data_IF_202868265097
#
_entry.id   IF_202868265097
#
_cell.length_a   1.000
_cell.length_b   1.000
_cell.length_c   1.000
_cell.angle_alpha   90.00
_cell.angle_beta   90.00
_cell.angle_gamma   90.00
#
_symmetry.space_group_name_H-M   'P 1'
#
loop_
_entity.id
_entity.type
_entity.pdbx_description
1 polymer ?
#
# COMPACT_ATOMS: atom_id res chain seq x y z
N UNK A 1 -21.25 -4.69 -38.52
CA UNK A 1 -21.23 -5.81 -38.29
C UNK A 1 -20.52 -5.97 -39.71
N UNK A 2 -18.90 -6.77 -39.14
CA UNK A 2 -18.61 -8.22 -39.58
C UNK A 2 -18.39 -9.05 -38.38
N UNK A 3 -18.40 -10.12 -38.54
CA UNK A 3 -18.47 -11.40 -37.75
C UNK A 3 -16.69 -11.81 -37.91
N UNK A 4 -16.16 -12.25 -36.73
CA UNK A 4 -14.70 -12.77 -37.02
C UNK A 4 -14.62 -14.06 -35.99
N UNK A 5 -15.29 -14.88 -36.38
CA UNK A 5 -14.87 -16.21 -35.56
C UNK A 5 -14.14 -17.08 -36.27
N UNK A 6 -12.23 -16.97 -35.54
CA UNK A 6 -11.39 -18.01 -36.26
C UNK A 6 -10.80 -19.06 -34.92
N UNK A 7 -11.60 -19.85 -34.57
CA UNK A 7 -11.02 -21.23 -33.45
C UNK A 7 -9.69 -21.69 -34.37
N UNK A 8 -8.73 -21.61 -33.59
CA UNK A 8 -7.26 -22.26 -34.12
C UNK A 8 -6.92 -23.37 -33.48
N UNK A 9 -7.59 -24.88 -33.58
CA UNK A 9 -7.12 -26.35 -32.94
C UNK A 9 -5.83 -26.29 -33.17
N UNK A 10 -4.38 -25.96 -32.01
CA UNK A 10 -3.11 -26.60 -32.10
C UNK A 10 -3.01 -28.21 -31.31
N UNK A 11 -3.14 -29.11 -32.73
CA UNK A 11 -2.71 -30.56 -31.99
C UNK A 11 -1.21 -30.49 -31.81
N UNK A 12 -0.62 -30.95 -30.67
CA UNK A 12 0.53 -31.50 -30.38
C UNK A 12 0.37 -32.96 -30.47
N UNK A 13 0.98 -33.53 -31.38
CA UNK A 13 1.08 -34.86 -31.56
C UNK A 13 2.33 -35.51 -30.99
N UNK A 14 2.37 -36.13 -29.64
CA UNK A 14 3.50 -36.72 -29.11
C UNK A 14 3.93 -37.61 -29.84
N UNK A 15 5.50 -37.80 -29.44
CA UNK A 15 6.07 -38.97 -29.37
C UNK A 15 7.11 -39.39 -28.63
N UNK A 16 6.49 -40.74 -27.77
CA UNK A 16 7.24 -40.76 -27.09
C UNK A 16 8.64 -42.04 -27.28
N UNK A 17 9.51 -41.63 -26.89
CA UNK A 17 10.58 -42.48 -27.06
C UNK A 17 11.56 -42.77 -25.49
N UNK A 18 10.98 -44.09 -24.83
CA UNK A 18 11.81 -44.51 -23.46
C UNK A 18 13.19 -44.39 -23.51
N UNK A 19 13.94 -44.02 -22.78
CA UNK A 19 15.20 -44.75 -22.39
C UNK A 19 15.13 -44.73 -20.56
N UNK A 20 15.11 -46.38 -20.24
CA UNK A 20 15.17 -46.39 -18.65
C UNK A 20 16.65 -46.16 -18.39
N UNK A 21 17.69 -45.66 -18.00
CA UNK A 21 18.63 -45.48 -17.30
C UNK A 21 18.47 -45.60 -15.77
N UNK A 22 18.56 -46.85 -15.39
CA UNK A 22 18.75 -47.55 -14.12
C UNK A 22 20.20 -46.42 -13.06
N UNK A 23 20.16 -45.42 -12.25
CA UNK A 23 21.34 -45.10 -11.61
C UNK A 23 21.00 -44.98 -10.52
N UNK A 24 21.48 -46.08 -9.87
CA UNK A 24 21.11 -46.34 -7.92
C UNK A 24 22.27 -44.91 -7.35
N UNK A 25 21.91 -43.56 -7.25
CA UNK A 25 22.10 -43.16 -6.71
C UNK A 25 21.71 -42.68 -5.42
N UNK A 26 22.26 -42.49 -4.25
CA UNK A 26 22.05 -42.07 -3.13
C UNK A 26 21.50 -41.19 -2.68
N UNK A 27 19.94 -41.23 -1.88
CA UNK A 27 19.12 -40.08 -1.63
C UNK A 27 20.30 -39.50 -0.37
N UNK A 28 21.00 -38.23 -0.73
CA UNK A 28 20.98 -37.50 0.52
C UNK A 28 20.19 -36.84 0.35
N UNK A 29 19.28 -36.87 1.76
CA UNK A 29 18.22 -36.12 2.45
C UNK A 29 19.10 -34.69 2.70
N UNK A 30 19.10 -33.77 1.70
CA UNK A 30 19.08 -32.34 2.00
C UNK A 30 17.99 -31.82 3.40
N UNK A 31 18.86 -32.06 4.41
CA UNK A 31 18.38 -31.47 5.80
C UNK A 31 18.12 -29.93 5.39
N UNK A 32 17.34 -29.52 4.84
CA UNK A 32 17.01 -28.09 5.02
C UNK A 32 17.19 -27.49 5.97
N UNK A 33 17.76 -26.92 6.81
CA UNK A 33 18.40 -25.94 7.91
C UNK A 33 17.60 -24.77 7.62
N UNK A 34 16.53 -24.88 8.95
CA UNK A 34 15.57 -23.44 9.15
C UNK A 34 16.93 -22.78 9.50
N UNK A 35 16.77 -21.60 8.74
CA UNK A 35 17.26 -20.50 8.79
C UNK A 35 16.43 -19.77 10.27
N UNK A 36 17.14 -19.90 11.00
CA UNK A 36 16.55 -19.34 12.49
C UNK A 36 15.35 -18.01 11.65
N UNK A 37 14.31 -18.44 12.68
CA UNK A 37 13.38 -17.09 11.83
C UNK A 37 13.30 -16.03 12.64
N UNK A 38 13.83 -14.95 11.79
CA UNK A 38 14.47 -13.45 12.44
C UNK A 38 13.01 -13.01 12.99
N UNK A 39 13.13 -13.03 14.58
CA UNK A 39 11.76 -12.08 14.61
C UNK A 39 11.51 -10.46 14.28
N UNK A 40 10.29 -10.25 13.43
CA UNK A 40 9.94 -9.12 13.08
C UNK A 40 10.40 -8.21 13.67
N UNK A 41 11.24 -7.09 13.53
CA UNK A 41 11.26 -5.64 13.88
C UNK A 41 10.39 -4.75 14.35
N UNK A 42 10.11 -4.71 15.60
CA UNK A 42 8.90 -3.75 15.46
C UNK A 42 9.47 -2.25 15.85
N UNK A 43 8.55 -1.19 14.95
CA UNK A 43 9.54 -0.08 15.56
C UNK A 43 8.41 1.01 15.57
N UNK A 44 8.27 2.32 16.86
CA UNK A 44 7.45 3.09 16.76
C UNK A 44 7.79 4.15 16.67
N UNK A 45 7.62 5.26 16.16
CA UNK A 45 7.71 6.21 16.15
C UNK A 45 6.63 7.30 15.38
N UNK A 46 6.96 8.82 15.43
CA UNK A 46 6.58 9.99 15.27
C UNK A 46 6.25 10.65 14.86
N UNK A 47 5.41 11.36 14.01
CA UNK A 47 5.57 12.11 12.39
C UNK A 47 4.78 13.44 12.53
N UNK A 48 4.91 15.00 11.77
CA UNK A 48 3.84 15.82 11.89
C UNK A 48 3.82 16.00 11.17
N UNK A 49 2.62 16.02 9.98
CA UNK A 49 2.35 16.78 8.88
C UNK A 49 2.23 18.10 8.96
N UNK A 50 2.89 18.83 8.28
CA UNK A 50 2.25 20.31 8.20
C UNK A 50 1.87 20.36 6.43
N UNK A 51 0.54 20.49 6.42
CA UNK A 51 -0.11 20.88 4.73
C UNK A 51 0.33 21.98 4.25
N UNK A 52 0.94 21.96 2.95
CA UNK A 52 1.27 22.68 2.31
C UNK A 52 0.81 22.82 1.32
N UNK A 53 0.02 22.22 0.30
CA UNK A 53 -1.23 22.16 -0.08
C UNK A 53 -2.60 21.43 -0.03
N UNK A 54 -3.44 21.77 -0.47
CA UNK A 54 -4.73 20.64 -0.37
C UNK A 54 -5.64 21.04 -1.92
N UNK A 55 -6.19 20.39 -2.55
CA UNK A 55 -7.47 20.76 -3.10
C UNK A 55 -8.62 19.54 -3.11
N UNK A 56 -9.48 20.01 -4.04
CA UNK A 56 -11.18 19.35 -4.38
C UNK A 56 -10.84 18.94 -6.26
N UNK A 57 -11.02 17.99 -6.34
CA UNK A 57 -11.03 17.62 -8.00
C UNK A 57 -12.98 17.11 -8.08
N UNK A 58 -13.54 17.76 -8.51
CA UNK A 58 -15.61 17.54 -8.73
C UNK A 58 -15.28 17.29 -10.04
N UNK A 59 -15.39 15.98 -10.20
CA UNK A 59 -15.80 14.93 -11.17
C UNK A 59 -17.04 14.55 -11.61
N UNK A 60 -17.66 14.90 -12.99
CA UNK A 60 -18.89 14.74 -13.20
C UNK A 60 -19.94 15.75 -13.20
N UNK A 61 -20.85 15.49 -12.87
CA UNK A 61 -22.43 16.40 -12.40
C UNK A 61 -22.00 17.16 -11.12
N UNK A 62 -21.96 18.81 -10.84
CA UNK A 62 -21.35 19.49 -10.21
C UNK A 62 -21.76 18.82 -8.38
N UNK A 63 -21.19 19.24 -7.53
CA UNK A 63 -21.14 18.60 -6.37
C UNK A 63 -20.83 17.44 -6.03
N UNK A 64 -20.95 16.89 -4.58
CA UNK A 64 -20.29 15.84 -4.48
C UNK A 64 -20.69 14.72 -5.18
N UNK A 65 -20.07 13.78 -5.82
CA UNK A 65 -20.60 12.97 -6.37
C UNK A 65 -19.44 11.11 -6.05
N UNK A 66 -19.60 10.26 -6.59
CA UNK A 66 -18.57 9.19 -6.79
C UNK A 66 -17.23 9.46 -7.93
N UNK A 67 -16.29 9.43 -7.58
CA UNK A 67 -15.29 9.36 -7.82
C UNK A 67 -14.47 10.87 -7.74
N UNK A 68 -15.17 12.02 -7.26
CA UNK A 68 -14.68 13.48 -6.15
C UNK A 68 -13.27 12.41 -5.72
N UNK A 69 -12.93 13.88 -5.48
CA UNK A 69 -11.25 14.02 -4.77
C UNK A 69 -11.06 14.70 -4.17
N UNK A 70 -10.47 14.39 -2.90
CA UNK A 70 -9.61 15.02 -1.59
C UNK A 70 -8.17 14.89 -2.45
N UNK A 71 -7.33 15.63 -2.56
CA UNK A 71 -5.78 15.74 -2.41
C UNK A 71 -5.06 16.84 -1.43
N UNK A 72 -4.29 16.00 -0.80
CA UNK A 72 -3.57 16.54 0.41
C UNK A 72 -1.82 16.55 0.53
N UNK A 73 -1.26 17.60 -0.03
CA UNK A 73 0.34 17.63 0.35
C UNK A 73 0.96 17.94 1.59
N UNK A 74 2.25 17.57 2.40
CA UNK A 74 2.15 17.67 3.67
C UNK A 74 4.01 17.52 3.83
N UNK A 75 4.57 18.54 4.56
CA UNK A 75 5.78 18.14 4.86
C UNK A 75 5.82 17.59 6.28
N UNK A 76 6.83 16.57 6.19
CA UNK A 76 6.63 15.79 7.56
C UNK A 76 7.77 16.01 8.48
N UNK A 77 7.49 16.00 9.94
CA UNK A 77 8.62 16.80 10.66
C UNK A 77 8.71 15.51 11.79
N UNK A 78 9.98 14.97 12.28
CA UNK A 78 10.20 14.89 13.52
C UNK A 78 11.44 15.25 14.49
N UNK A 79 10.81 15.74 16.02
CA UNK A 79 11.61 16.03 16.81
C UNK A 79 11.80 17.74 16.57
N UNK A 80 10.92 18.13 15.97
CA UNK A 80 10.75 19.74 15.03
C UNK A 80 11.61 20.33 13.65
N UNK A 81 12.13 19.08 13.14
CA UNK A 81 12.96 19.23 12.13
C UNK A 81 12.19 18.45 10.94
N UNK A 82 12.20 19.11 9.47
CA UNK A 82 11.81 18.43 8.24
C UNK A 82 12.54 17.23 7.76
N UNK A 83 11.72 15.95 7.78
CA UNK A 83 12.14 15.34 7.45
C UNK A 83 12.28 14.17 6.35
N UNK A 84 10.73 14.72 5.53
CA UNK A 84 10.38 14.11 4.54
C UNK A 84 8.85 14.87 4.04
N UNK A 85 8.13 14.31 3.33
CA UNK A 85 6.81 14.41 2.97
C UNK A 85 6.06 13.61 2.50
N UNK A 86 4.41 14.00 2.61
CA UNK A 86 3.33 13.05 2.43
C UNK A 86 2.60 13.45 1.67
N UNK A 87 1.96 13.02 0.93
CA UNK A 87 0.64 12.90 -0.16
C UNK A 87 -0.11 12.05 -0.03
N UNK A 88 -1.66 12.17 -0.34
CA UNK A 88 -2.66 11.39 0.12
C UNK A 88 -3.75 12.11 -0.27
N UNK A 89 -3.97 10.79 -1.27
CA UNK A 89 -5.55 11.14 -2.55
C UNK A 89 -6.76 10.44 -1.87
N UNK A 90 -7.85 10.90 -1.43
CA UNK A 90 -9.07 10.52 -1.11
C UNK A 90 -10.38 10.30 -1.92
N UNK A 91 -10.65 8.92 -2.66
CA UNK A 91 -11.78 9.09 -3.73
C UNK A 91 -13.08 8.69 -3.40
N UNK A 92 -14.07 9.77 -3.12
CA UNK A 92 -15.28 9.04 -2.82
C UNK A 92 -16.00 7.55 -3.58
N UNK A 93 -16.04 6.92 -2.58
CA UNK A 93 -16.80 5.32 -3.27
C UNK A 93 -18.14 5.28 -3.02
N UNK A 94 -18.51 6.04 -2.23
CA UNK A 94 -20.03 6.23 -1.84
C UNK A 94 -20.07 7.44 -1.14
N UNK A 95 -21.44 8.39 -1.47
CA UNK A 95 -21.63 9.85 -1.22
C UNK A 95 -22.48 9.59 0.66
N UNK A 96 -23.90 8.52 0.29
CA UNK A 96 -25.13 8.18 1.33
C UNK A 96 -25.12 6.81 1.39
N UNK A 97 -24.43 6.57 3.04
CA UNK A 97 -23.35 6.89 3.64
C UNK A 97 -22.26 7.61 2.94
N UNK A 98 -21.11 8.59 3.49
CA UNK A 98 -20.42 8.83 2.64
C UNK A 98 -18.89 8.00 3.10
N UNK A 99 -18.26 7.75 2.13
CA UNK A 99 -16.88 6.75 2.28
C UNK A 99 -15.98 7.19 1.13
N UNK A 100 -14.63 7.77 0.91
CA UNK A 100 -13.88 7.74 0.83
C UNK A 100 -12.60 6.47 0.92
N UNK A 101 -12.09 5.87 -0.32
CA UNK A 101 -11.25 5.22 -0.33
C UNK A 101 -9.52 5.88 -0.19
N UNK A 102 -9.31 6.13 0.78
CA UNK A 102 -8.01 6.74 0.99
C UNK A 102 -6.23 5.88 0.45
N UNK A 103 -5.68 6.70 -0.36
CA UNK A 103 -4.19 6.02 -0.59
C UNK A 103 -3.30 7.34 -0.38
N UNK A 104 -2.05 6.79 0.01
CA UNK A 104 -0.75 7.73 0.74
C UNK A 104 0.41 7.39 0.59
N UNK A 105 1.60 8.14 0.09
CA UNK A 105 2.71 7.92 0.71
C UNK A 105 3.22 8.40 1.68
N UNK A 106 4.40 7.62 2.44
CA UNK A 106 5.36 8.76 3.57
C UNK A 106 6.60 8.57 2.73
N UNK A 107 7.14 9.80 2.34
CA UNK A 107 8.55 9.95 1.64
C UNK A 107 9.75 10.42 2.36
N UNK A 108 11.09 9.63 3.20
CA UNK A 108 11.29 9.60 4.05
C UNK A 108 13.05 9.58 3.73
N UNK A 109 14.17 9.96 4.49
CA UNK A 109 15.59 9.58 3.81
C UNK A 109 15.60 8.21 3.97
N UNK A 110 15.38 7.49 4.31
CA UNK A 110 15.44 5.91 4.35
C UNK A 110 14.37 5.24 3.37
N UNK A 111 13.75 5.78 3.12
CA UNK A 111 12.95 5.40 1.51
C UNK A 111 11.54 5.63 2.00
N UNK A 112 10.74 5.23 0.82
CA UNK A 112 9.06 5.83 0.88
C UNK A 112 8.13 4.17 1.44
N UNK A 113 6.89 4.53 2.06
CA UNK A 113 6.26 3.57 2.64
C UNK A 113 4.56 4.33 1.79
N UNK A 114 3.82 3.04 1.47
CA UNK A 114 2.51 3.34 0.95
C UNK A 114 1.69 3.24 2.56
N UNK A 115 0.43 3.25 2.48
CA UNK A 115 -0.72 3.35 3.37
C UNK A 115 -1.95 3.71 2.70
N UNK A 116 -3.10 2.77 3.27
CA UNK A 116 -4.57 3.02 2.88
C UNK A 116 -5.49 2.74 3.59
N UNK A 117 -6.53 3.33 3.77
CA UNK A 117 -8.12 2.92 4.59
C UNK A 117 -9.07 3.00 3.84
N UNK A 118 -9.92 2.78 3.87
CA UNK A 118 -11.33 3.34 3.56
C UNK A 118 -12.31 3.69 5.04
N UNK A 119 -12.10 5.57 4.85
CA UNK A 119 -12.66 6.38 5.76
C UNK A 119 -14.12 6.81 5.41
N UNK A 120 -14.91 6.63 6.30
CA UNK A 120 -16.54 6.65 6.55
C UNK A 120 -16.27 8.37 7.30
N UNK A 121 -17.66 8.62 6.51
CA UNK A 121 -17.94 10.65 7.43
C UNK A 121 -19.28 10.42 8.10
N UNK A 122 -19.00 11.17 8.95
CA UNK A 122 -18.22 11.79 9.36
C UNK A 122 -17.36 10.84 10.28
N UNK A 123 -15.78 12.06 10.00
CA UNK A 123 -14.33 10.96 10.26
C UNK A 123 -13.93 10.71 11.92
N UNK A 124 -13.48 9.54 11.95
CA UNK A 124 -13.84 9.49 13.55
C UNK A 124 -12.47 10.03 13.58
N UNK A 125 -12.13 10.54 15.43
CA UNK A 125 -11.46 11.65 15.81
C UNK A 125 -9.65 11.23 15.61
N UNK A 126 -9.77 9.79 15.26
CA UNK A 126 -8.28 9.07 14.77
C UNK A 126 -8.64 8.27 13.95
N UNK A 127 -7.56 7.79 12.82
CA UNK A 127 -7.85 6.64 12.17
C UNK A 127 -6.80 5.99 11.95
N UNK A 128 -7.04 4.44 12.39
CA UNK A 128 -5.86 3.69 11.61
C UNK A 128 -5.26 3.27 9.86
N UNK A 129 -4.32 3.84 9.56
CA UNK A 129 -4.14 3.45 7.90
C UNK A 129 -3.30 2.61 7.94
N UNK A 130 -3.71 1.08 7.27
CA UNK A 130 -2.83 0.14 6.93
C UNK A 130 -1.16 0.68 5.86
N UNK A 131 -0.45 0.00 6.75
CA UNK A 131 0.81 -0.02 5.86
C UNK A 131 0.72 -1.18 4.97
N UNK A 132 0.90 -0.95 3.25
CA UNK A 132 0.60 -1.87 2.29
C UNK A 132 2.46 -2.41 2.04
N UNK A 133 2.89 -1.42 2.16
CA UNK A 133 4.31 -1.93 1.72
C UNK A 133 5.38 -0.37 1.60
N UNK A 134 6.46 -0.72 0.77
CA UNK A 134 7.63 0.27 0.62
C UNK A 134 8.76 0.44 -0.05
N UNK A 135 9.36 0.89 -0.20
CA UNK A 135 10.91 0.84 -0.84
C UNK A 135 12.16 1.35 0.05
N UNK A 136 13.23 1.31 -0.24
CA UNK A 136 14.31 1.43 0.94
C UNK A 136 14.50 0.61 2.03
N UNK A 137 14.67 0.72 2.66
CA UNK A 137 14.76 0.27 3.78
C UNK A 137 13.06 0.16 4.10
N UNK A 138 12.08 0.15 3.97
CA UNK A 138 10.82 0.19 4.16
C UNK A 138 10.09 -1.21 2.95
N UNK A 139 10.85 -1.50 2.63
CA UNK A 139 10.33 -2.38 1.58
C UNK A 139 9.62 -3.97 2.07
N UNK A 140 10.10 -4.59 3.46
CA UNK A 140 9.30 -5.45 3.98
C UNK A 140 8.08 -4.71 4.84
N UNK A 141 8.17 -3.61 4.76
CA UNK A 141 7.19 -2.80 6.34
C UNK A 141 5.80 -3.13 5.61
N UNK A 142 5.19 -3.50 7.25
CA UNK A 142 3.83 -4.24 7.18
C UNK A 142 3.35 -3.35 8.93
N UNK A 143 2.29 -2.74 8.74
CA UNK A 143 1.92 -2.04 10.41
C UNK A 143 1.07 -1.03 10.02
N UNK A 144 0.31 -0.46 10.56
CA UNK A 144 -0.59 0.93 10.93
C UNK A 144 0.06 2.24 11.32
N UNK A 145 -0.59 3.47 10.79
CA UNK A 145 -0.22 4.55 10.79
C UNK A 145 -1.64 4.84 11.71
N UNK A 146 -1.41 5.65 13.19
CA UNK A 146 -2.31 5.85 13.75
C UNK A 146 -2.46 7.73 13.26
N UNK A 147 -3.66 8.26 12.41
CA UNK A 147 -3.78 9.59 11.92
C UNK A 147 -4.61 10.16 13.19
N UNK A 148 -4.11 11.32 13.79
CA UNK A 148 -5.11 12.17 14.56
C UNK A 148 -4.85 13.42 14.03
N UNK A 149 -6.09 14.64 13.53
CA UNK A 149 -6.09 15.51 13.25
C UNK A 149 -5.42 16.88 14.39
N UNK A 150 -4.50 17.69 13.98
CA UNK A 150 -4.04 18.93 15.13
C UNK A 150 -4.43 20.17 14.72
N UNK A 151 -6.05 20.89 14.90
CA UNK A 151 -6.23 21.35 13.60
C UNK A 151 -6.52 21.66 12.30
N UNK A 152 -6.55 22.30 11.91
CA UNK A 152 -6.77 22.96 10.15
C UNK A 152 -5.62 22.19 9.00
N UNK A 153 -4.71 22.26 9.41
CA UNK A 153 -3.59 21.82 8.76
C UNK A 153 -2.38 21.30 8.96
N UNK A 154 -3.03 20.98 10.30
CA UNK A 154 -1.35 19.89 10.79
C UNK A 154 -2.23 18.66 11.20
N UNK A 155 -1.47 17.20 11.05
CA UNK A 155 -1.25 15.94 11.56
C UNK A 155 -0.87 15.52 12.57
N UNK A 156 -0.78 14.08 13.34
CA UNK A 156 0.02 13.97 14.18
C UNK A 156 -0.26 12.51 13.80
N UNK A 157 1.42 11.93 13.46
CA UNK A 157 1.28 10.43 12.98
C UNK A 157 1.96 9.71 13.66
N UNK A 158 1.14 8.41 14.77
CA UNK A 158 2.34 7.54 14.96
C UNK A 158 1.96 6.22 14.23
N UNK A 159 3.62 5.85 13.60
CA UNK A 159 3.77 4.93 12.65
C UNK A 159 4.13 3.32 13.17
N UNK A 160 3.43 2.79 13.41
CA UNK A 160 3.47 1.47 14.30
C UNK A 160 4.06 0.52 13.21
N UNK A 161 5.37 0.04 13.01
CA UNK A 161 5.73 -0.78 11.54
C UNK A 161 6.52 -1.80 11.89
N UNK A 162 6.20 -2.87 11.28
CA UNK A 162 6.78 -3.91 11.56
C UNK A 162 8.09 -4.74 10.22
N UNK A 163 9.43 -4.87 10.20
CA UNK A 163 9.74 -4.95 9.19
C UNK A 163 10.84 -6.17 9.67
#
# INVERSE_FOLDING_TARGET
>A
MPNITKTSKMRYLGAAAGVAVALAGGAALATSADAPATKPRVQTFELVGKQTSSGEVDLGEPGVSVGDQRVVHEDLYRDGKKVGDHSAACTFTQVRPAALQCLGTFALPEGQFAAQSLLHLPAPPSVDVSITGGSGEYRTAQGFIRTVPAGETERHFTVHLQR
#
